data_IF_124708735985
#
_entry.id   IF_124708735985
#
_cell.length_a   1.000
_cell.length_b   1.000
_cell.length_c   1.000
_cell.angle_alpha   90.00
_cell.angle_beta   90.00
_cell.angle_gamma   90.00
#
_symmetry.space_group_name_H-M   'P 1'
#
loop_
_entity.id
_entity.type
_entity.pdbx_description
1 polymer ?
#
# COMPACT_ATOMS: atom_id res chain seq x y z
N UNK A 1 46.19 -34.83 15.32
CA UNK A 1 45.57 -33.67 15.22
C UNK A 1 44.82 -33.52 13.78
N UNK A 2 43.80 -34.01 13.14
CA UNK A 2 43.31 -33.62 12.24
C UNK A 2 42.07 -33.53 11.85
N UNK A 3 41.10 -33.40 13.05
CA UNK A 3 39.58 -33.33 13.26
C UNK A 3 39.28 -31.84 13.43
N UNK A 4 39.90 -30.86 13.87
CA UNK A 4 39.71 -29.90 14.72
C UNK A 4 39.22 -28.59 13.21
N UNK A 5 40.55 -28.65 12.31
CA UNK A 5 40.53 -27.63 10.90
C UNK A 5 38.84 -27.91 10.30
N UNK A 6 38.08 -28.95 10.03
CA UNK A 6 36.69 -28.77 9.60
C UNK A 6 35.51 -28.31 10.52
N UNK A 7 35.44 -29.16 11.60
CA UNK A 7 34.44 -28.43 12.50
C UNK A 7 34.67 -27.21 12.19
N UNK A 8 35.59 -25.69 12.92
CA UNK A 8 35.70 -24.49 12.42
C UNK A 8 34.95 -24.19 11.43
N UNK A 9 35.50 -25.21 9.77
CA UNK A 9 34.57 -24.58 8.61
C UNK A 9 33.21 -24.71 8.33
N UNK A 10 32.69 -25.87 8.97
CA UNK A 10 30.68 -26.07 9.20
C UNK A 10 30.81 -25.17 10.02
N UNK A 11 31.00 -24.87 11.09
CA UNK A 11 30.51 -23.59 11.72
C UNK A 11 30.05 -22.36 11.10
N UNK A 12 31.38 -21.77 10.72
CA UNK A 12 31.52 -20.80 10.03
C UNK A 12 30.62 -20.81 8.46
N UNK A 13 29.78 -21.27 8.30
CA UNK A 13 29.36 -21.74 6.93
C UNK A 13 27.69 -21.94 7.29
N UNK A 14 27.58 -22.07 8.65
CA UNK A 14 25.91 -22.18 9.45
C UNK A 14 25.63 -20.48 9.54
N UNK A 15 26.53 -20.21 10.20
CA UNK A 15 26.87 -18.54 10.47
C UNK A 15 26.28 -17.66 9.24
N UNK A 16 26.44 -18.21 8.11
CA UNK A 16 26.35 -17.07 6.57
C UNK A 16 25.16 -17.49 6.02
N UNK A 17 24.42 -18.51 6.93
CA UNK A 17 22.93 -18.90 5.94
C UNK A 17 21.28 -18.20 7.08
N UNK A 18 21.77 -17.61 7.83
CA UNK A 18 20.61 -16.79 8.70
C UNK A 18 20.42 -15.55 8.41
N UNK A 19 21.36 -15.02 7.76
CA UNK A 19 21.02 -13.40 7.42
C UNK A 19 20.33 -13.28 5.55
N UNK A 20 19.82 -14.37 5.41
CA UNK A 20 19.13 -14.63 4.80
C UNK A 20 17.33 -13.86 5.28
N UNK A 21 17.35 -12.44 5.42
CA UNK A 21 15.89 -11.74 5.74
C UNK A 21 15.34 -12.38 4.32
N UNK A 22 14.90 -13.21 4.25
CA UNK A 22 13.65 -14.42 3.49
C UNK A 22 12.53 -12.79 3.74
N UNK A 23 12.25 -11.74 2.57
CA UNK A 23 11.66 -10.91 2.95
C UNK A 23 9.39 -11.81 2.97
N UNK A 24 9.13 -11.59 4.11
CA UNK A 24 8.02 -12.36 3.92
C UNK A 24 7.58 -11.86 2.61
N UNK A 25 6.62 -12.72 1.55
CA UNK A 25 5.71 -12.44 1.11
C UNK A 25 4.33 -12.28 1.41
N UNK A 26 4.64 -10.57 2.05
CA UNK A 26 3.32 -9.86 2.26
C UNK A 26 2.99 -9.66 0.90
N UNK A 27 1.76 -9.97 0.16
CA UNK A 27 0.96 -8.57 -0.93
C UNK A 27 1.38 -7.51 -0.52
N UNK A 28 2.75 -6.81 -0.55
CA UNK A 28 3.09 -5.35 -0.94
C UNK A 28 2.93 -4.76 -2.06
N UNK A 29 2.34 -3.06 -2.01
CA UNK A 29 2.03 -2.29 -3.27
C UNK A 29 3.08 -2.24 -3.93
N UNK A 30 4.53 -2.65 -3.64
CA UNK A 30 5.54 -2.55 -4.52
C UNK A 30 5.31 -3.69 -5.70
N UNK A 31 5.05 -4.99 -4.92
CA UNK A 31 4.38 -5.68 -6.09
C UNK A 31 3.70 -5.53 -6.82
N UNK A 32 2.85 -4.61 -6.90
CA UNK A 32 1.60 -4.40 -7.64
C UNK A 32 2.20 -3.29 -8.69
N UNK A 33 3.14 -3.05 -8.82
CA UNK A 33 4.04 -2.22 -9.90
C UNK A 33 5.21 -3.34 -10.62
N UNK A 34 5.65 -4.24 -10.01
CA UNK A 34 6.66 -5.50 -10.56
C UNK A 34 5.76 -5.51 -11.74
N UNK A 35 4.56 -6.29 -12.12
CA UNK A 35 4.10 -7.10 -12.96
C UNK A 35 3.27 -5.78 -14.03
N UNK A 36 3.99 -4.76 -13.92
CA UNK A 36 3.24 -3.69 -15.01
C UNK A 36 4.09 -3.41 -16.12
N UNK A 37 3.49 -3.52 -17.57
CA UNK A 37 4.01 -3.40 -18.53
C UNK A 37 4.65 -2.13 -18.23
N UNK A 38 6.31 -1.57 -19.08
CA UNK A 38 6.53 0.17 -19.31
C UNK A 38 5.55 0.94 -19.73
N UNK A 39 4.25 0.30 -20.54
CA UNK A 39 3.21 2.05 -21.55
C UNK A 39 2.74 1.84 -20.05
N UNK A 40 2.04 1.38 -19.29
CA UNK A 40 1.69 1.36 -17.83
C UNK A 40 2.21 2.03 -17.17
N UNK A 41 2.96 2.36 -16.81
CA UNK A 41 4.47 2.85 -15.87
C UNK A 41 3.75 4.35 -15.61
N UNK A 42 3.60 5.11 -16.28
CA UNK A 42 3.23 6.36 -16.69
C UNK A 42 2.21 6.75 -15.86
N UNK A 43 1.22 5.88 -16.42
CA UNK A 43 -0.17 5.97 -15.35
C UNK A 43 -0.13 5.56 -14.28
N UNK A 44 0.69 4.65 -13.95
CA UNK A 44 0.68 3.95 -12.56
C UNK A 44 1.59 4.72 -11.26
N UNK A 45 2.73 5.54 -12.24
CA UNK A 45 3.49 6.58 -11.38
C UNK A 45 2.35 7.80 -10.85
N UNK A 46 1.71 8.14 -11.93
CA UNK A 46 0.61 9.37 -11.44
C UNK A 46 -0.61 9.24 -10.65
N UNK A 47 -0.78 7.55 -10.23
CA UNK A 47 -2.18 6.36 -9.13
C UNK A 47 -0.74 7.31 -8.20
N UNK A 48 0.19 6.78 -7.94
CA UNK A 48 1.15 6.83 -7.11
C UNK A 48 1.51 8.12 -6.03
N UNK A 49 1.17 9.17 -7.11
CA UNK A 49 1.18 10.68 -6.75
C UNK A 49 -0.54 11.47 -6.67
N UNK A 50 -1.21 10.19 -6.48
CA UNK A 50 -3.04 10.50 -6.28
C UNK A 50 -3.17 11.90 -7.63
N UNK A 51 -2.73 11.09 -8.67
CA UNK A 51 -3.45 11.73 -9.66
C UNK A 51 -4.74 11.11 -10.28
N UNK A 52 -5.72 11.20 -10.18
CA UNK A 52 -6.62 9.73 -11.07
C UNK A 52 -6.76 9.81 -12.25
N UNK A 53 -6.48 8.22 -12.72
CA UNK A 53 -6.62 7.93 -13.81
C UNK A 53 -7.26 6.85 -14.16
N UNK A 54 -7.75 6.35 -15.79
CA UNK A 54 -8.63 5.85 -15.96
C UNK A 54 -8.18 4.59 -16.64
N UNK A 55 -9.02 3.31 -17.29
CA UNK A 55 -8.93 2.26 -17.70
C UNK A 55 -8.36 1.18 -17.24
N UNK A 56 -8.11 -0.13 -18.30
CA UNK A 56 -7.92 -1.31 -17.52
C UNK A 56 -6.50 -1.11 -16.43
N UNK A 57 -5.53 -1.07 -16.79
CA UNK A 57 -4.11 -0.51 -16.03
C UNK A 57 -4.71 -0.27 -14.86
N UNK A 58 -5.34 0.93 -14.97
CA UNK A 58 -5.34 1.71 -13.46
C UNK A 58 -6.02 1.14 -12.63
N UNK A 59 -7.19 0.61 -13.46
CA UNK A 59 -8.27 -0.03 -12.57
C UNK A 59 -7.92 -1.24 -11.71
N UNK A 60 -6.66 -2.55 -12.95
CA UNK A 60 -5.75 -3.35 -12.11
C UNK A 60 -4.96 -3.11 -10.88
N UNK A 61 -3.81 -1.83 -11.40
CA UNK A 61 -2.93 -0.89 -10.48
C UNK A 61 -3.88 -1.03 -8.90
N UNK A 62 -4.71 -0.27 -8.91
CA UNK A 62 -5.55 0.68 -7.93
C UNK A 62 -5.91 -0.69 -7.05
N UNK A 63 -6.60 -1.80 -8.26
CA UNK A 63 -7.34 -3.36 -7.22
C UNK A 63 -6.68 -3.93 -6.21
N UNK A 64 -5.45 -4.00 -7.09
CA UNK A 64 -4.08 -4.54 -6.26
C UNK A 64 -3.45 -3.70 -5.41
N UNK A 65 -3.13 -2.40 -5.80
CA UNK A 65 -3.16 -1.84 -4.43
C UNK A 65 -3.51 -1.71 -3.21
N UNK A 66 -5.09 -1.55 -3.13
CA UNK A 66 -6.24 -1.12 -2.21
C UNK A 66 -5.88 -2.51 -1.42
N UNK A 67 -5.83 -3.81 -2.23
CA UNK A 67 -6.21 -5.48 -1.77
C UNK A 67 -5.03 -5.68 -1.03
N UNK A 68 -3.52 -5.07 -1.46
CA UNK A 68 -2.42 -5.13 -0.19
C UNK A 68 -2.15 -4.53 0.76
N UNK A 69 -3.35 -3.54 0.54
CA UNK A 69 -3.21 -2.78 2.15
C UNK A 69 -4.99 -3.43 2.75
N UNK A 70 -5.49 -3.95 2.73
CA UNK A 70 -6.68 -4.72 3.03
C UNK A 70 -8.32 -3.54 2.88
N UNK A 71 -7.80 -2.54 1.95
CA UNK A 71 -8.94 -1.86 1.68
C UNK A 71 -10.01 -2.80 0.74
N UNK A 72 -9.47 -3.24 -0.19
CA UNK A 72 -10.31 -4.28 -0.98
C UNK A 72 -10.52 -5.89 -1.14
N UNK A 73 -11.31 -6.33 -1.27
CA UNK A 73 -11.11 -7.89 -1.29
C UNK A 73 -11.19 -8.29 -2.69
N UNK A 74 -10.85 -9.35 -2.88
CA UNK A 74 -10.67 -10.32 -4.45
C UNK A 74 -11.72 -10.32 -5.22
N UNK A 75 -13.25 -9.66 -5.06
CA UNK A 75 -13.83 -9.52 -5.71
C UNK A 75 -14.28 -8.23 -6.32
N UNK A 76 -13.64 -7.10 -4.98
CA UNK A 76 -13.28 -6.13 -6.01
C UNK A 76 -14.19 -4.92 -4.92
N UNK A 77 -14.88 -5.44 -3.85
CA UNK A 77 -15.84 -4.71 -2.70
C UNK A 77 -14.71 -3.92 -2.20
N UNK A 78 -15.28 -3.00 -1.58
CA UNK A 78 -14.40 -2.36 -0.46
C UNK A 78 -14.61 -2.21 0.42
N UNK A 79 -13.96 -2.73 1.79
CA UNK A 79 -13.89 -2.81 2.89
C UNK A 79 -14.24 -1.93 3.76
N UNK A 80 -15.64 -1.17 4.22
CA UNK A 80 -15.89 0.31 4.42
C UNK A 80 -15.38 0.03 6.39
N UNK A 81 -15.43 -0.56 6.81
CA UNK A 81 -14.66 -0.61 8.30
C UNK A 81 -12.99 -0.68 8.20
N UNK A 82 -12.58 -1.52 7.62
CA UNK A 82 -10.75 -1.46 7.85
C UNK A 82 -10.56 0.24 6.98
N UNK A 83 -11.14 0.79 6.13
CA UNK A 83 -10.90 2.16 5.53
C UNK A 83 -11.42 3.41 6.96
N UNK A 84 -12.77 2.97 7.35
CA UNK A 84 -12.62 4.26 8.45
C UNK A 84 -11.58 3.57 10.00
N UNK A 85 -10.94 2.37 10.00
CA UNK A 85 -9.98 2.43 11.11
C UNK A 85 -8.93 3.04 10.83
N UNK A 86 -8.60 2.62 9.21
CA UNK A 86 -6.96 3.67 8.58
C UNK A 86 -7.62 5.13 8.69
N UNK A 87 -8.66 5.70 8.39
CA UNK A 87 -8.41 7.17 8.52
C UNK A 87 -8.42 7.42 10.32
N UNK A 88 -9.17 6.73 11.20
CA UNK A 88 -9.07 6.65 12.76
C UNK A 88 -7.68 6.99 12.87
N UNK A 89 -6.65 6.03 12.11
CA UNK A 89 -5.19 6.28 12.69
C UNK A 89 -4.54 7.57 12.10
N UNK A 90 -4.97 8.10 11.75
CA UNK A 90 -4.41 9.32 11.04
C UNK A 90 -4.99 10.44 11.09
N UNK A 91 -6.45 11.12 11.16
CA UNK A 91 -6.93 12.12 11.95
C UNK A 91 -7.81 12.22 13.20
N UNK A 92 -7.20 12.89 13.64
CA UNK A 92 -7.72 13.54 15.65
C UNK A 92 -9.01 14.09 15.52
N UNK A 93 -9.45 14.29 14.63
CA UNK A 93 -10.77 15.13 14.42
C UNK A 93 -12.14 13.86 14.34
N UNK A 94 -13.18 14.08 15.19
CA UNK A 94 -14.11 12.94 14.79
C UNK A 94 -14.79 13.11 13.14
N UNK A 95 -14.43 11.99 12.78
CA UNK A 95 -15.71 11.72 11.89
C UNK A 95 -15.94 11.87 10.45
N UNK A 96 -15.48 13.13 10.05
CA UNK A 96 -15.84 13.69 8.67
C UNK A 96 -15.31 13.24 7.66
N UNK A 97 -14.93 11.81 7.64
CA UNK A 97 -14.18 11.12 6.57
C UNK A 97 -15.57 10.04 6.30
N UNK A 98 -16.26 10.02 7.39
CA UNK A 98 -17.04 8.97 7.34
C UNK A 98 -18.48 9.10 6.06
N UNK A 99 -18.91 10.39 6.09
CA UNK A 99 -19.88 11.12 4.71
C UNK A 99 -19.22 10.58 3.76
N UNK A 100 -18.10 11.17 3.79
CA UNK A 100 -16.64 10.87 2.41
C UNK A 100 -16.94 9.42 1.90
N UNK A 101 -16.33 8.63 3.07
CA UNK A 101 -16.53 7.11 2.50
C UNK A 101 -17.78 6.44 2.04
N UNK A 102 -19.05 7.22 2.52
CA UNK A 102 -20.12 6.53 2.57
C UNK A 102 -20.66 6.76 0.90
N UNK A 103 -20.74 8.52 1.00
CA UNK A 103 -21.18 8.80 -0.44
C UNK A 103 -20.08 8.24 -1.71
N UNK A 104 -18.81 7.89 -1.45
CA UNK A 104 -17.78 7.49 -2.33
C UNK A 104 -17.92 5.48 -2.58
N UNK A 105 -18.81 4.75 -1.54
CA UNK A 105 -19.20 3.60 -1.59
C UNK A 105 -20.63 3.78 -2.03
N UNK A 106 -21.67 4.41 -1.84
CA UNK A 106 -23.11 4.60 -2.55
C UNK A 106 -22.70 5.16 -4.27
N UNK A 107 -21.69 5.81 -4.31
CA UNK A 107 -21.94 6.50 -5.96
C UNK A 107 -20.62 4.95 -6.88
N UNK A 108 -19.98 4.37 -6.12
CA UNK A 108 -19.39 3.26 -6.92
C UNK A 108 -19.95 1.80 -6.68
N UNK A 109 -20.55 1.43 -5.94
CA UNK A 109 -21.00 0.76 -5.88
C UNK A 109 -22.25 -0.35 -7.28
N UNK A 110 -22.70 0.39 -8.30
CA UNK A 110 -22.90 0.00 -9.52
C UNK A 110 -21.85 -0.65 -10.58
N UNK A 111 -20.72 0.08 -10.02
CA UNK A 111 -19.41 -0.24 -11.40
C UNK A 111 -19.05 -1.78 -10.77
N UNK A 112 -18.48 -2.26 -11.86
CA UNK A 112 -17.91 -3.17 -12.39
C UNK A 112 -17.06 -3.53 -11.53
N UNK A 113 -16.44 -4.87 -10.53
CA UNK A 113 -16.40 -4.99 -9.45
C UNK A 113 -14.23 -4.95 -10.13
N UNK A 114 -13.92 -4.72 -11.00
CA UNK A 114 -12.28 -4.52 -11.48
C UNK A 114 -12.80 -2.58 -11.41
N UNK A 115 -13.21 -2.31 -11.90
CA UNK A 115 -13.61 -1.10 -12.03
C UNK A 115 -13.70 -0.24 -10.29
N UNK A 116 -14.41 -0.90 -9.48
CA UNK A 116 -15.34 -0.42 -8.60
C UNK A 116 -13.91 0.57 -7.45
N UNK A 117 -12.87 -0.55 -7.01
CA UNK A 117 -11.54 0.18 -6.50
C UNK A 117 -11.09 1.27 -7.17
N UNK A 118 -11.06 1.91 -8.08
CA UNK A 118 -10.08 2.71 -8.71
C UNK A 118 -11.64 3.98 -8.60
N UNK A 119 -12.61 3.67 -8.96
CA UNK A 119 -13.91 4.69 -8.55
C UNK A 119 -14.09 4.88 -7.23
N UNK A 120 -13.77 3.84 -6.04
CA UNK A 120 -13.70 4.80 -5.12
C UNK A 120 -12.77 5.46 -4.52
N UNK A 121 -11.09 5.10 -4.94
CA UNK A 121 -10.10 5.83 -4.70
C UNK A 121 -10.19 7.27 -5.41
N UNK A 122 -10.69 7.38 -6.72
CA UNK A 122 -10.70 8.63 -7.60
C UNK A 122 -11.81 9.27 -6.53
N UNK A 123 -13.03 8.77 -6.16
CA UNK A 123 -13.70 9.56 -5.54
C UNK A 123 -13.47 10.04 -4.32
N UNK A 124 -12.41 9.33 -3.46
CA UNK A 124 -12.52 10.23 -2.32
C UNK A 124 -11.34 11.20 -2.37
N UNK A 125 -10.59 10.80 -3.48
CA UNK A 125 -9.14 12.01 -3.51
C UNK A 125 -10.02 13.60 -4.08
N UNK A 126 -11.52 13.44 -4.37
CA UNK A 126 -12.19 14.50 -5.00
C UNK A 126 -13.12 15.05 -3.42
N UNK A 127 -12.98 14.28 -2.49
CA UNK A 127 -13.60 15.32 -1.32
C UNK A 127 -12.43 15.87 -0.62
N UNK A 128 -13.47 16.30 0.77
CA UNK A 128 -12.84 16.78 1.38
C UNK A 128 -11.63 16.45 2.85
N UNK A 129 -11.80 14.95 2.51
CA UNK A 129 -10.94 14.32 3.21
C UNK A 129 -9.83 13.07 2.80
N UNK A 130 -9.96 13.94 1.11
CA UNK A 130 -8.51 13.72 0.57
C UNK A 130 -7.41 13.52 0.97
N UNK A 131 -6.78 14.64 1.58
CA UNK A 131 -5.34 14.40 2.60
C UNK A 131 -5.41 13.51 3.67
N UNK A 132 -6.67 13.28 4.67
CA UNK A 132 -6.61 12.48 5.39
C UNK A 132 -6.35 10.93 4.72
N UNK A 133 -6.95 10.54 3.45
CA UNK A 133 -7.00 9.58 2.59
C UNK A 133 -5.88 8.87 2.42
N UNK A 134 -5.26 10.14 1.73
CA UNK A 134 -3.67 9.87 1.02
C UNK A 134 -2.83 9.51 2.44
N UNK A 135 -2.77 9.89 3.58
CA UNK A 135 -2.66 10.13 5.05
C UNK A 135 -2.34 8.21 5.23
N UNK A 136 -3.57 8.04 5.23
CA UNK A 136 -4.34 6.64 5.52
C UNK A 136 -3.92 5.67 4.98
N UNK A 137 -3.78 5.40 3.16
CA UNK A 137 -2.88 5.07 2.34
C UNK A 137 -1.49 4.56 2.68
N UNK A 138 -1.12 5.86 2.61
CA UNK A 138 0.81 5.62 2.86
C UNK A 138 0.82 5.38 4.09
N UNK A 139 -0.12 5.36 5.31
CA UNK A 139 0.91 4.66 6.95
C UNK A 139 0.42 2.74 6.73
N UNK A 140 -1.08 2.70 5.76
CA UNK A 140 -1.30 1.68 6.01
C UNK A 140 -0.26 0.65 4.62
N UNK A 141 -0.01 1.24 3.70
CA UNK A 141 1.52 0.77 2.22
C UNK A 141 3.05 0.49 3.68
N UNK A 142 3.06 1.41 4.80
CA UNK A 142 4.57 1.30 5.32
C UNK A 142 4.32 0.37 6.07
N UNK A 143 2.89 0.05 7.22
CA UNK A 143 2.76 -0.67 8.03
C UNK A 143 2.70 -2.21 7.67
N UNK A 144 2.03 -2.26 6.36
CA UNK A 144 2.21 -3.88 5.26
C UNK A 144 3.50 -4.02 5.02
N UNK A 145 3.84 -3.45 4.27
CA UNK A 145 5.56 -3.17 4.09
C UNK A 145 6.33 -3.67 5.63
N UNK A 146 6.19 -3.71 6.63
CA UNK A 146 7.03 -3.51 8.05
C UNK A 146 7.92 -2.29 7.99
N UNK A 147 7.30 -1.54 7.52
CA UNK A 147 8.59 0.01 7.52
C UNK A 147 8.01 0.84 8.49
N UNK A 148 6.80 0.53 8.97
CA UNK A 148 6.44 1.26 10.04
C UNK A 148 5.57 0.55 11.03
N UNK A 149 6.16 0.54 12.65
CA UNK A 149 5.90 -0.53 13.40
C UNK A 149 4.31 -0.37 13.74
N UNK A 150 3.88 -1.59 13.70
CA UNK A 150 1.87 -1.36 14.44
C UNK A 150 1.60 -0.22 15.20
N UNK A 151 2.73 -0.19 16.63
CA UNK A 151 2.21 0.34 17.59
C UNK A 151 2.62 1.89 17.85
N UNK A 152 3.73 2.08 16.89
CA UNK A 152 4.35 3.46 16.61
C UNK A 152 2.51 4.85 15.99
N UNK A 153 2.78 5.50 16.72
CA UNK A 153 1.71 6.53 16.78
C UNK A 153 1.94 7.07 15.51
N UNK A 154 0.88 7.62 14.40
CA UNK A 154 0.90 8.57 13.07
C UNK A 154 2.04 10.03 13.34
N UNK A 155 2.79 9.49 12.26
CA UNK A 155 4.05 11.17 12.29
C UNK A 155 3.89 11.08 10.72
N UNK A 156 2.84 12.22 10.32
CA UNK A 156 2.46 12.71 8.48
C UNK A 156 4.07 12.92 8.10
N UNK A 157 4.94 13.59 8.91
CA UNK A 157 5.92 14.17 8.20
C UNK A 157 7.20 13.24 8.31
N UNK A 158 7.29 11.91 9.09
CA UNK A 158 7.84 10.88 9.20
C UNK A 158 7.28 9.99 8.02
N UNK A 159 6.13 9.84 7.98
CA UNK A 159 5.40 8.90 7.19
C UNK A 159 5.91 9.61 5.66
N UNK A 160 5.49 10.81 5.28
CA UNK A 160 5.44 11.17 3.62
C UNK A 160 6.80 11.42 3.33
N UNK A 161 8.02 11.45 4.16
CA UNK A 161 9.65 11.13 4.32
C UNK A 161 9.81 9.64 3.70
N UNK A 162 9.13 8.96 4.07
CA UNK A 162 9.85 7.26 3.82
C UNK A 162 9.14 7.20 2.96
N UNK A 163 7.62 7.67 2.57
CA UNK A 163 6.49 7.21 1.28
C UNK A 163 7.61 7.67 -0.22
N UNK A 164 8.51 9.23 0.19
CA UNK A 164 9.24 9.50 -1.10
C UNK A 164 9.88 8.62 -1.12
N UNK A 165 10.86 7.95 -0.37
CA UNK A 165 11.93 7.54 -0.45
C UNK A 165 11.72 5.70 -1.32
N UNK A 166 10.46 5.41 -0.84
CA UNK A 166 9.75 4.05 -1.88
C UNK A 166 9.14 4.40 -2.91
N UNK A 167 8.70 5.36 -3.29
CA UNK A 167 8.26 6.56 -4.67
C UNK A 167 9.80 6.39 -5.54
N UNK A 168 11.01 6.96 -4.73
CA UNK A 168 11.58 6.65 -5.63
C UNK A 168 12.84 5.41 -5.58
N UNK A 169 12.46 4.66 -5.03
CA UNK A 169 12.83 3.24 -5.51
C UNK A 169 11.96 2.55 -6.71
N UNK A 170 10.72 2.38 -6.51
CA UNK A 170 9.62 2.41 -7.09
C UNK A 170 10.01 3.15 -8.89
N UNK A 171 10.88 4.06 -8.55
CA UNK A 171 11.01 4.98 -10.06
C UNK A 171 9.77 6.02 -10.44
N UNK A 172 8.70 6.29 -9.39
CA UNK A 172 7.74 7.11 -9.68
C UNK A 172 8.43 8.51 -9.41
N UNK A 173 8.29 9.22 -9.61
CA UNK A 173 9.21 10.60 -9.15
C UNK A 173 8.17 11.56 -9.72
#
# INVERSE_FOLDING_TARGET
MKGYSTIVWVLLVQLLVLNQATPLQSQTVAKCIRDISDSSRTKVCDLRQYRPARGDDADRYVKCALAAIGFVADDGSVQRNVVLSALDEVESHDGVYTDSVDVCLSRTRKLPGAERPNGFFSCMLATESAGNFQDALELRELKTASQWPEHQAFDRTRVQQQMQEVNRQLQCK
#
